data_IF_110724722225
#
_entry.id   IF_110724722225
#
_cell.length_a   1.000
_cell.length_b   1.000
_cell.length_c   1.000
_cell.angle_alpha   90.00
_cell.angle_beta   90.00
_cell.angle_gamma   90.00
#
_symmetry.space_group_name_H-M   'P 1'
#
loop_
_entity.id
_entity.type
_entity.pdbx_description
1 polymer ?
#
# COMPACT_ATOMS: atom_id res chain seq x y z
N UNK A 1 14.34 10.61 -0.84
CA UNK A 1 13.26 9.99 -0.82
C UNK A 1 13.01 9.18 -1.83
N UNK A 2 12.32 7.74 -2.01
CA UNK A 2 12.20 7.25 -3.12
C UNK A 2 11.29 7.22 -2.89
N UNK A 3 10.34 6.82 -4.36
CA UNK A 3 8.94 6.64 -5.07
C UNK A 3 8.69 5.43 -5.65
N UNK A 4 8.53 4.39 -5.27
CA UNK A 4 7.85 3.30 -5.39
C UNK A 4 6.71 3.12 -5.96
N UNK A 5 6.47 2.36 -7.36
CA UNK A 5 5.07 2.42 -8.08
C UNK A 5 4.86 0.52 -8.00
N UNK A 6 3.48 0.20 -7.03
CA UNK A 6 3.62 -0.57 -6.20
C UNK A 6 1.77 -1.21 -7.68
N UNK A 7 2.19 -2.09 -8.69
CA UNK A 7 0.96 -2.07 -9.30
C UNK A 7 0.00 -2.72 -8.58
N UNK A 8 -1.67 -2.20 -8.68
CA UNK A 8 -2.74 -2.83 -8.34
C UNK A 8 -2.97 -4.09 -8.94
N UNK A 9 -3.21 -4.65 -8.53
CA UNK A 9 -4.01 -6.38 -8.73
C UNK A 9 -4.74 -6.12 -9.21
N UNK A 10 -5.12 -7.71 -10.35
CA UNK A 10 -6.99 -8.20 -10.60
C UNK A 10 -7.27 -6.68 -11.67
N UNK A 11 -6.87 -5.90 -12.23
CA UNK A 11 -7.10 -4.63 -12.85
C UNK A 11 -7.70 -3.63 -12.03
N UNK A 12 -7.53 -4.16 -10.79
CA UNK A 12 -7.91 -2.81 -10.08
C UNK A 12 -7.51 -1.51 -10.20
N UNK A 13 -8.24 -0.40 -9.90
CA UNK A 13 -7.83 0.99 -10.13
C UNK A 13 -8.22 2.13 -9.00
N UNK A 14 -7.29 2.98 -9.10
CA UNK A 14 -7.96 3.81 -7.91
C UNK A 14 -8.74 4.97 -8.01
N UNK A 15 -9.41 5.85 -7.31
CA UNK A 15 -10.35 6.88 -7.70
C UNK A 15 -10.14 7.44 -9.29
N UNK A 16 -8.71 7.76 -9.37
CA UNK A 16 -8.02 8.74 -10.00
C UNK A 16 -8.13 7.68 -11.58
N UNK A 17 -8.61 6.41 -11.80
CA UNK A 17 -8.19 5.84 -12.80
C UNK A 17 -6.77 4.95 -13.21
N UNK A 18 -5.58 5.15 -11.90
CA UNK A 18 -4.66 4.83 -11.76
C UNK A 18 -4.52 3.40 -12.01
N UNK A 19 -4.11 2.25 -12.07
CA UNK A 19 -3.92 1.17 -12.06
C UNK A 19 -2.36 0.72 -10.76
N UNK A 20 -1.89 1.85 -10.40
CA UNK A 20 -0.69 1.42 -9.32
C UNK A 20 -0.91 2.48 -7.91
N UNK A 21 -0.35 2.15 -6.91
CA UNK A 21 -0.51 2.81 -6.04
C UNK A 21 1.33 3.47 -5.47
N UNK A 22 1.70 4.47 -5.07
CA UNK A 22 2.99 5.17 -5.06
C UNK A 22 3.11 5.02 -3.84
N UNK A 23 4.56 3.95 -3.05
CA UNK A 23 4.59 3.86 -1.65
C UNK A 23 6.08 4.77 -1.50
N UNK A 24 6.14 5.44 -0.89
CA UNK A 24 7.45 6.50 -0.19
C UNK A 24 8.28 5.98 0.98
N UNK A 25 9.63 5.53 0.68
CA UNK A 25 10.42 5.75 1.49
C UNK A 25 11.62 5.92 1.41
N UNK A 26 12.26 5.90 2.56
CA UNK A 26 13.82 6.33 2.54
C UNK A 26 15.14 5.20 2.59
N UNK A 27 14.13 3.96 2.47
CA UNK A 27 14.91 2.68 2.94
C UNK A 27 14.19 1.78 2.17
N UNK A 28 14.77 1.65 1.18
CA UNK A 28 14.21 0.84 -0.27
C UNK A 28 14.58 -0.39 -0.23
N UNK A 29 15.92 -1.13 0.75
CA UNK A 29 16.10 -2.53 1.23
C UNK A 29 14.84 -3.08 1.71
N UNK A 30 13.73 -2.09 2.40
CA UNK A 30 12.81 -2.61 3.59
C UNK A 30 11.71 -3.21 2.56
N UNK A 31 11.30 -2.64 1.52
CA UNK A 31 10.53 -3.08 0.34
C UNK A 31 10.47 -4.79 0.33
N UNK A 32 11.40 -5.57 0.00
CA UNK A 32 11.49 -6.92 0.24
C UNK A 32 10.71 -7.76 1.02
N UNK A 33 9.99 -6.83 2.19
CA UNK A 33 9.94 -7.76 2.94
C UNK A 33 8.52 -7.22 3.83
N UNK A 34 7.78 -6.51 2.81
CA UNK A 34 6.72 -5.99 2.98
C UNK A 34 5.70 -7.42 2.65
N UNK A 35 4.51 -6.96 3.82
CA UNK A 35 3.24 -7.75 4.11
C UNK A 35 2.09 -7.86 3.61
N UNK A 36 2.21 -5.64 3.58
CA UNK A 36 0.63 -5.29 3.26
C UNK A 36 1.55 -3.71 2.95
N UNK A 37 0.02 -3.28 2.41
CA UNK A 37 0.18 -1.55 2.25
C UNK A 37 -1.30 -1.38 3.35
N UNK A 38 -0.78 -0.24 4.30
CA UNK A 38 -1.65 0.41 4.78
C UNK A 38 -2.49 1.43 4.07
N UNK A 39 -3.67 1.68 4.67
CA UNK A 39 -4.23 3.16 3.35
C UNK A 39 -4.81 3.35 4.41
N UNK A 40 -4.96 5.10 4.81
CA UNK A 40 -6.25 5.21 5.49
C UNK A 40 -7.34 5.25 4.72
N UNK A 41 -8.41 4.61 5.60
CA UNK A 41 -9.79 4.08 5.39
C UNK A 41 -10.57 5.51 5.00
N UNK A 42 -10.29 6.63 5.93
CA UNK A 42 -11.23 8.18 5.09
C UNK A 42 -10.71 8.82 4.02
N UNK A 43 -9.51 8.09 3.48
CA UNK A 43 -9.09 9.18 1.94
C UNK A 43 -9.96 7.82 1.00
N UNK A 44 -10.40 9.32 0.11
CA UNK A 44 -11.74 8.72 -0.70
C UNK A 44 -10.93 8.37 -1.61
N UNK A 45 -9.42 8.05 -1.43
CA UNK A 45 -8.68 8.07 -3.07
C UNK A 45 -8.97 6.55 -3.38
N UNK A 46 -8.11 6.61 -1.67
CA UNK A 46 -7.96 4.39 -1.43
C UNK A 46 -8.39 3.88 -0.55
N UNK A 47 -9.84 3.96 0.00
CA UNK A 47 -10.96 3.67 0.56
C UNK A 47 -11.01 2.59 0.09
N UNK A 48 -11.61 2.22 -1.26
CA UNK A 48 -11.82 1.34 -2.22
C UNK A 48 -11.28 0.20 -2.09
N UNK A 49 -9.64 0.75 -2.04
CA UNK A 49 -8.55 -0.44 -2.26
C UNK A 49 -8.74 -1.18 -1.15
N UNK A 50 -8.95 -1.19 -0.36
CA UNK A 50 -9.07 -1.63 1.37
C UNK A 50 -9.39 -3.23 0.81
N UNK A 51 -9.03 -4.45 1.01
CA UNK A 51 -9.30 -5.80 0.68
C UNK A 51 -8.52 -6.30 -0.44
N UNK A 52 -8.40 -5.17 -1.70
CA UNK A 52 -7.68 -5.49 -2.57
C UNK A 52 -6.34 -5.74 -2.31
N UNK A 53 -5.11 -5.84 -3.75
CA UNK A 53 -4.22 -6.63 -3.76
C UNK A 53 -3.21 -5.50 -4.40
N UNK A 54 -2.31 -5.22 -4.21
CA UNK A 54 -1.01 -5.19 -5.29
C UNK A 54 0.20 -6.11 -5.53
N UNK A 55 0.86 -5.99 -6.22
CA UNK A 55 1.79 -6.72 -6.55
C UNK A 55 3.37 -5.99 -6.21
N UNK A 56 4.25 -6.55 -5.93
CA UNK A 56 5.72 -5.84 -5.18
C UNK A 56 6.48 -6.35 -6.96
N UNK A 57 6.67 -4.96 -7.43
CA UNK A 57 7.20 -5.17 -8.79
C UNK A 57 8.68 -5.88 -8.62
N UNK A 58 9.43 -5.91 -7.39
CA UNK A 58 10.67 -6.83 -7.42
C UNK A 58 10.79 -8.42 -7.51
N UNK A 59 9.38 -8.66 -6.61
CA UNK A 59 9.61 -10.30 -6.29
C UNK A 59 8.27 -10.77 -6.78
N UNK A 60 7.33 -10.04 -7.81
CA UNK A 60 6.54 -10.13 -8.59
C UNK A 60 5.07 -11.08 -6.94
N UNK A 61 5.41 -10.65 -5.63
CA UNK A 61 4.54 -11.28 -4.64
C UNK A 61 2.75 -10.21 -4.50
N UNK A 62 2.20 -10.94 -4.44
CA UNK A 62 0.69 -10.24 -3.98
C UNK A 62 0.97 -9.74 -2.39
N UNK A 63 0.26 -8.96 -2.12
CA UNK A 63 0.06 -8.48 -0.64
C UNK A 63 -1.33 -7.42 -0.74
N UNK A 64 -1.69 -8.00 0.58
CA UNK A 64 -3.14 -7.17 0.77
C UNK A 64 -2.62 -5.43 0.89
N UNK A 65 -3.96 -4.97 0.41
CA UNK A 65 -4.06 -3.58 0.97
C UNK A 65 -5.04 -3.36 2.51
N UNK A 66 -4.67 -2.82 3.48
CA UNK A 66 -5.42 -2.96 4.69
C UNK A 66 -5.60 -1.48 5.08
N UNK A 67 -7.01 -1.27 5.55
CA UNK A 67 -7.03 -0.16 6.12
C UNK A 67 -6.44 0.30 7.75
N UNK A 68 -5.95 1.02 7.94
CA UNK A 68 -5.20 1.52 8.80
C UNK A 68 -5.01 2.60 9.42
N UNK A 69 -6.19 3.50 10.23
CA UNK A 69 -6.80 4.69 10.39
C UNK A 69 -5.51 5.54 11.16
N UNK A 70 -4.16 4.84 11.57
CA UNK A 70 -3.34 5.65 11.98
C UNK A 70 -2.67 6.19 10.79
N UNK A 71 -2.41 5.63 9.85
CA UNK A 71 -2.25 5.83 8.41
C UNK A 71 -2.30 7.31 7.94
N UNK A 72 -1.47 8.21 8.61
CA UNK A 72 -1.18 9.62 8.21
C UNK A 72 -1.68 9.92 6.57
N UNK A 73 -2.49 10.12 6.49
CA UNK A 73 -2.93 11.11 5.13
C UNK A 73 -1.89 11.90 4.30
N UNK A 74 -0.80 11.82 4.74
CA UNK A 74 0.08 12.55 4.09
C UNK A 74 1.37 11.89 4.55
N UNK A 75 1.24 10.62 4.55
CA UNK A 75 2.42 9.64 5.17
C UNK A 75 2.68 8.49 4.26
N UNK A 76 3.01 8.49 3.41
CA UNK A 76 2.93 7.11 2.44
C UNK A 76 2.94 6.00 2.61
N UNK A 77 1.61 4.80 3.19
CA UNK A 77 0.94 3.98 2.79
C UNK A 77 2.17 2.11 2.79
N UNK A 78 2.31 1.94 4.13
CA UNK A 78 3.07 0.68 3.93
C UNK A 78 2.87 0.16 4.99
N UNK A 79 2.39 -1.31 5.50
CA UNK A 79 2.80 -1.75 6.82
C UNK A 79 4.24 -2.94 6.89
N UNK A 80 4.19 -2.68 8.11
CA UNK A 80 5.11 -3.79 8.52
C UNK A 80 4.83 -4.74 9.50
N UNK A 81 5.71 -5.79 9.64
CA UNK A 81 5.24 -7.02 10.46
C UNK A 81 5.22 -6.35 11.83
N UNK A 82 5.91 -5.62 12.23
CA UNK A 82 6.16 -5.03 13.41
C UNK A 82 5.05 -3.58 14.36
N UNK A 83 4.38 -3.47 12.94
CA UNK A 83 2.91 -2.84 13.19
C UNK A 83 1.99 -2.81 14.47
N UNK A 84 2.01 -2.27 15.58
CA UNK A 84 1.08 -3.13 16.30
C UNK A 84 -0.31 -2.56 16.18
N UNK A 85 -1.20 -1.89 14.72
CA UNK A 85 -2.28 -1.73 14.68
C UNK A 85 -3.53 -2.04 13.61
N UNK A 86 -2.29 -2.63 12.86
CA UNK A 86 -2.96 -3.23 11.50
C UNK A 86 -3.76 -4.99 11.45
N UNK A 87 -5.18 -4.71 11.35
CA UNK A 87 -6.18 -5.74 11.40
C UNK A 87 -5.60 -6.29 10.06
N UNK A 88 -5.19 -7.33 10.20
CA UNK A 88 -5.37 -8.54 9.12
C UNK A 88 -6.65 -8.42 8.21
#
# INVERSE_FOLDING_TARGET
MWHIRYPLADGAKTADGKDYLVVATTRPETLLGDTGVAVNPEDPRYKDLIGKFVVLPLVNRRIPIVGDEHADMGKRHRLREDHPGARL
#
